data_IF_067084058211
#
_entry.id   IF_067084058211
#
_cell.length_a   1.000
_cell.length_b   1.000
_cell.length_c   1.000
_cell.angle_alpha   90.00
_cell.angle_beta   90.00
_cell.angle_gamma   90.00
#
_symmetry.space_group_name_H-M   'P 1'
#
loop_
_entity.id
_entity.type
_entity.pdbx_description
1 polymer ?
#
# COMPACT_ATOMS: atom_id res chain seq x y z
N UNK A 1 -22.37 5.61 26.59
CA UNK A 1 -23.00 6.74 25.39
C UNK A 1 -21.31 7.66 25.72
N UNK A 2 -20.80 7.12 24.31
CA UNK A 2 -19.97 8.50 23.78
C UNK A 2 -19.54 7.76 22.38
N UNK A 3 -20.52 8.03 21.44
CA UNK A 3 -21.14 8.52 20.29
C UNK A 3 -19.86 9.87 19.90
N UNK A 4 -20.08 10.20 19.20
CA UNK A 4 -19.55 11.54 18.60
C UNK A 4 -17.43 11.46 18.86
N UNK A 5 -17.19 11.39 17.45
CA UNK A 5 -16.54 12.37 16.68
C UNK A 5 -16.27 11.95 15.31
N UNK A 6 -17.08 11.16 14.33
CA UNK A 6 -16.99 11.19 12.61
C UNK A 6 -17.90 12.44 11.81
N UNK A 7 -16.94 13.69 12.53
CA UNK A 7 -16.53 14.99 11.58
C UNK A 7 -16.19 14.99 10.39
N UNK A 8 -17.14 15.13 9.10
CA UNK A 8 -16.41 15.41 7.75
C UNK A 8 -15.62 16.06 6.81
N UNK A 9 -14.39 16.22 8.02
CA UNK A 9 -13.00 16.86 7.29
C UNK A 9 -12.02 16.18 8.32
N UNK A 10 -11.72 15.29 8.81
CA UNK A 10 -10.34 14.35 9.21
C UNK A 10 -9.94 13.70 8.11
N UNK A 11 -8.36 14.35 7.65
CA UNK A 11 -7.71 13.04 6.65
C UNK A 11 -8.03 11.64 7.29
N UNK A 12 -8.62 10.64 6.62
CA UNK A 12 -9.03 9.17 6.79
C UNK A 12 -7.68 8.80 7.11
N UNK A 13 -7.23 7.93 8.47
CA UNK A 13 -5.73 7.13 8.94
C UNK A 13 -4.73 7.17 7.88
N UNK A 14 -4.91 6.96 6.67
CA UNK A 14 -4.17 6.61 5.73
C UNK A 14 -3.78 8.06 5.31
N UNK A 15 -4.23 8.68 4.91
CA UNK A 15 -4.21 10.04 3.97
C UNK A 15 -3.31 11.30 5.18
N UNK A 16 -3.48 11.18 6.07
CA UNK A 16 -2.46 12.13 6.92
C UNK A 16 -0.82 11.00 6.56
N UNK A 17 -1.31 9.69 6.93
CA UNK A 17 0.35 9.11 6.87
C UNK A 17 1.07 9.27 5.01
N UNK A 18 0.14 9.30 3.99
CA UNK A 18 0.36 9.61 2.86
C UNK A 18 1.04 10.73 2.47
N UNK A 19 0.15 12.43 3.11
CA UNK A 19 0.80 13.44 3.24
C UNK A 19 1.53 13.43 4.08
N UNK A 20 2.03 13.15 4.84
CA UNK A 20 4.09 13.19 5.64
C UNK A 20 4.67 12.70 4.88
N UNK A 21 4.23 11.02 4.21
CA UNK A 21 5.30 11.04 2.91
C UNK A 21 5.40 11.48 1.88
N UNK A 22 4.69 11.99 1.06
CA UNK A 22 4.08 12.92 0.07
C UNK A 22 5.34 14.45 0.54
N UNK A 23 5.46 14.66 2.16
CA UNK A 23 6.52 15.85 2.25
C UNK A 23 7.38 15.64 2.75
N UNK A 24 8.04 14.39 2.52
CA UNK A 24 9.57 13.71 2.40
C UNK A 24 9.87 13.72 4.15
N UNK A 25 8.58 13.59 4.95
CA UNK A 25 8.42 13.55 6.22
C UNK A 25 8.30 12.15 6.93
N UNK A 26 9.14 11.11 6.42
CA UNK A 26 9.33 9.57 6.27
C UNK A 26 9.52 9.15 7.96
N UNK A 27 10.37 9.72 8.77
CA UNK A 27 10.17 9.40 10.72
C UNK A 27 8.96 9.98 11.02
N UNK A 28 7.92 10.68 10.66
CA UNK A 28 7.24 11.08 11.21
C UNK A 28 6.03 9.90 11.02
N UNK A 29 5.93 10.11 9.74
CA UNK A 29 5.15 9.13 8.87
C UNK A 29 4.74 8.17 9.45
N UNK A 30 6.27 7.04 9.47
CA UNK A 30 6.66 5.59 10.29
C UNK A 30 6.05 5.95 11.90
N UNK A 31 6.24 6.77 12.70
CA UNK A 31 5.86 7.10 13.87
C UNK A 31 4.20 6.99 13.93
N UNK A 32 3.82 7.50 13.09
CA UNK A 32 2.16 8.06 12.91
C UNK A 32 1.84 6.51 12.49
N UNK A 33 2.00 5.57 12.13
CA UNK A 33 1.42 4.71 11.27
C UNK A 33 1.56 3.35 12.50
N UNK A 34 3.49 3.11 13.27
CA UNK A 34 3.16 2.26 14.35
C UNK A 34 1.85 2.58 15.48
N UNK A 35 2.04 3.82 15.67
CA UNK A 35 1.00 4.51 16.84
C UNK A 35 -0.55 4.18 16.35
N UNK A 36 -0.92 3.96 15.09
CA UNK A 36 -2.18 3.33 14.69
C UNK A 36 -2.36 2.02 14.89
N UNK A 37 -0.93 1.52 14.31
CA UNK A 37 -1.42 -0.33 14.65
C UNK A 37 -1.25 -0.84 15.95
N UNK A 38 -0.99 0.14 16.94
CA UNK A 38 -1.23 0.12 18.43
C UNK A 38 -2.54 0.15 18.90
N UNK A 39 -3.26 1.64 18.38
CA UNK A 39 -4.59 2.21 18.97
C UNK A 39 -6.11 1.27 17.99
N UNK A 40 -5.79 0.18 17.01
CA UNK A 40 -6.90 0.31 16.19
C UNK A 40 -7.35 -1.37 16.60
N UNK A 41 -8.54 -1.06 16.84
CA UNK A 41 -9.19 -2.37 17.72
C UNK A 41 -9.49 -3.07 16.18
N UNK A 42 -8.29 -4.27 15.73
CA UNK A 42 -8.51 -5.21 14.75
C UNK A 42 -9.73 -4.81 13.67
N UNK A 43 -9.25 -3.83 12.85
CA UNK A 43 -9.92 -3.61 11.77
C UNK A 43 -8.92 -3.93 10.93
N UNK A 44 -8.85 -5.31 10.17
CA UNK A 44 -7.92 -6.02 9.24
C UNK A 44 -7.59 -4.78 8.06
N UNK A 45 -8.36 -3.84 7.45
CA UNK A 45 -8.31 -3.40 6.20
C UNK A 45 -7.56 -1.54 6.80
N UNK A 46 -7.63 -1.21 7.71
CA UNK A 46 -6.97 -0.23 8.36
C UNK A 46 -5.68 -0.54 8.45
N UNK A 47 -5.52 -1.78 9.28
CA UNK A 47 -4.16 -2.32 9.58
C UNK A 47 -2.98 -2.53 8.27
N UNK A 48 -3.92 -3.14 7.20
CA UNK A 48 -3.30 -3.19 6.05
C UNK A 48 -3.15 -2.13 5.25
N UNK A 49 -3.20 -0.96 5.20
CA UNK A 49 -3.30 0.05 4.81
C UNK A 49 -2.37 1.11 5.88
N UNK A 50 -2.01 0.46 6.97
CA UNK A 50 -0.75 1.19 7.86
C UNK A 50 0.41 0.67 7.36
N UNK A 51 0.36 -1.01 6.97
CA UNK A 51 1.24 -1.85 6.34
C UNK A 51 2.18 -1.00 5.18
N UNK A 52 1.04 -0.91 4.54
CA UNK A 52 1.41 -0.64 2.84
C UNK A 52 1.85 0.89 3.24
N UNK A 53 1.65 1.84 3.92
CA UNK A 53 2.01 2.90 4.38
C UNK A 53 3.72 2.63 4.39
N UNK A 54 3.53 1.71 5.67
CA UNK A 54 5.28 1.65 6.31
C UNK A 54 5.89 1.06 5.15
N UNK A 55 5.87 -0.01 4.14
CA UNK A 55 6.06 -0.33 3.28
C UNK A 55 7.11 1.07 2.30
N UNK A 56 6.21 1.95 2.05
CA UNK A 56 6.53 2.83 1.21
C UNK A 56 7.59 3.71 1.99
N UNK A 57 7.14 4.10 3.32
CA UNK A 57 8.42 4.41 4.19
C UNK A 57 9.63 3.78 3.74
N UNK A 58 9.19 2.61 4.25
CA UNK A 58 10.90 1.92 4.24
C UNK A 58 11.52 1.87 3.01
N UNK A 59 10.84 1.90 1.93
CA UNK A 59 11.04 2.14 0.28
C UNK A 59 12.20 3.33 0.04
N UNK A 60 11.44 4.60 0.48
CA UNK A 60 11.85 5.87 0.65
C UNK A 60 13.24 6.34 1.81
N UNK A 61 13.29 5.08 2.36
CA UNK A 61 14.44 4.96 3.21
C UNK A 61 16.11 4.08 2.91
N UNK A 62 15.48 3.47 1.42
CA UNK A 62 16.14 2.61 0.85
C UNK A 62 16.46 1.09 1.67
N UNK A 63 15.82 1.11 2.92
CA UNK A 63 15.40 -0.37 3.16
C UNK A 63 14.34 -1.47 2.90
N UNK A 64 14.92 -1.91 1.30
CA UNK A 64 13.95 -2.81 0.72
C UNK A 64 13.74 -3.95 1.14
N UNK A 65 14.50 -4.66 1.90
CA UNK A 65 14.17 -5.54 3.02
C UNK A 65 13.05 -5.28 3.47
N UNK A 66 13.19 -4.80 4.80
CA UNK A 66 12.40 -4.26 5.01
C UNK A 66 10.58 -3.93 4.44
N UNK A 67 10.61 -2.67 3.30
CA UNK A 67 9.84 -2.39 2.13
C UNK A 67 9.33 -4.21 1.65
N UNK A 68 9.61 -4.73 1.39
CA UNK A 68 9.01 -6.02 1.17
C UNK A 68 8.13 -6.83 2.09
N UNK A 69 8.64 -6.73 3.02
CA UNK A 69 7.89 -7.51 4.53
C UNK A 69 6.34 -6.41 5.00
N UNK A 70 6.78 -5.17 5.02
CA UNK A 70 5.24 -4.35 5.32
C UNK A 70 4.50 -5.05 3.99
N UNK A 71 4.72 -4.67 2.63
CA UNK A 71 4.19 -4.53 1.81
C UNK A 71 3.62 -6.53 2.09
N UNK A 72 3.96 -7.43 1.99
CA UNK A 72 3.91 -8.55 1.96
C UNK A 72 2.76 -8.90 3.81
N UNK A 73 2.75 -8.04 4.44
CA UNK A 73 1.40 -8.28 5.64
C UNK A 73 0.62 -7.29 4.85
N UNK A 74 0.80 -6.23 4.24
CA UNK A 74 -0.59 -5.55 3.54
C UNK A 74 -1.11 -6.50 3.17
N UNK A 75 -0.97 -7.25 1.80
CA UNK A 75 -1.02 -7.94 0.71
C UNK A 75 -1.80 -8.68 1.28
N UNK A 76 -0.60 -9.61 2.52
CA UNK A 76 -1.87 -11.17 3.35
C UNK A 76 -3.34 -10.55 3.83
N UNK A 77 -3.36 -9.38 4.81
CA UNK A 77 -4.71 -8.81 4.72
C UNK A 77 -5.30 -8.21 3.90
N UNK A 78 -5.21 -8.09 2.93
CA UNK A 78 -6.00 -7.16 1.94
C UNK A 78 -6.64 -8.31 1.32
N UNK A 79 -5.75 -9.54 1.21
CA UNK A 79 -6.11 -11.12 0.62
C UNK A 79 -7.67 -11.82 1.21
N UNK A 80 -7.71 -11.47 2.67
CA UNK A 80 -8.28 -11.91 3.60
C UNK A 80 -9.79 -10.86 3.92
N UNK A 81 -9.50 -9.82 3.66
CA UNK A 81 -10.60 -8.43 3.92
C UNK A 81 -11.01 -8.44 2.43
N UNK A 82 -10.41 -8.03 1.14
CA UNK A 82 -10.58 -7.67 0.53
C UNK A 82 -11.09 -8.99 -0.67
N UNK A 83 -12.06 -8.44 -1.93
CA UNK A 83 -12.41 -9.34 -3.24
C UNK A 83 -10.72 -9.55 -3.81
N UNK A 84 -10.66 -10.28 -4.78
CA UNK A 84 -9.42 -11.06 -5.40
C UNK A 84 -9.29 -9.74 -6.16
N UNK A 85 -10.26 -9.02 -7.04
CA UNK A 85 -10.44 -7.65 -7.95
C UNK A 85 -9.98 -6.41 -7.10
N UNK A 86 -9.66 -6.25 -5.78
CA UNK A 86 -9.51 -4.98 -5.25
C UNK A 86 -8.58 -4.07 -5.86
N UNK A 87 -8.68 -3.18 -6.12
CA UNK A 87 -7.26 -2.18 -6.43
C UNK A 87 -6.12 -2.45 -5.72
N UNK A 88 -6.60 -1.96 -4.06
CA UNK A 88 -5.56 -2.33 -3.11
C UNK A 88 -4.60 -3.13 -3.17
N UNK A 89 -4.67 -4.85 -3.52
CA UNK A 89 -4.19 -5.94 -3.82
C UNK A 89 -3.06 -5.64 -5.31
N UNK A 90 -3.89 -4.82 -6.60
CA UNK A 90 -2.55 -4.39 -7.32
C UNK A 90 -1.44 -3.36 -6.77
N UNK A 91 -2.19 -2.07 -6.62
CA UNK A 91 -1.25 -1.04 -5.82
C UNK A 91 -0.09 -1.71 -4.84
N UNK A 92 -0.30 -2.28 -4.46
CA UNK A 92 0.79 -3.31 -3.26
C UNK A 92 1.71 -4.43 -4.28
N UNK A 93 1.04 -4.97 -5.20
CA UNK A 93 2.13 -5.52 -5.98
C UNK A 93 2.41 -4.83 -7.05
N UNK A 94 2.31 -3.65 -7.54
CA UNK A 94 2.76 -2.73 -7.70
C UNK A 94 4.04 -2.18 -7.01
N UNK A 95 3.85 -1.85 -5.97
CA UNK A 95 4.82 -1.59 -5.12
C UNK A 95 6.21 -2.60 -5.04
N UNK A 96 5.69 -3.78 -4.50
CA UNK A 96 6.60 -5.07 -4.28
C UNK A 96 7.22 -5.01 -5.46
N UNK A 97 6.75 -5.03 -7.49
CA UNK A 97 7.40 -4.85 -8.09
C UNK A 97 8.53 -3.45 -8.16
N UNK A 98 8.17 -1.82 -7.56
CA UNK A 98 9.18 -1.32 -7.82
C UNK A 98 10.00 -1.56 -6.64
N UNK A 99 9.82 -2.32 -5.65
CA UNK A 99 11.06 -2.87 -4.57
C UNK A 99 12.01 -3.73 -5.48
N UNK A 100 11.59 -4.53 -5.83
CA UNK A 100 12.26 -5.62 -7.06
C UNK A 100 13.22 -4.96 -8.01
N UNK A 101 12.33 -3.81 -8.42
CA UNK A 101 13.37 -2.98 -9.56
C UNK A 101 14.76 -2.42 -9.06
N UNK A 102 14.45 -1.43 -8.00
CA UNK A 102 15.62 -0.88 -6.95
C UNK A 102 16.84 -1.69 -6.43
N UNK A 103 16.16 -3.24 -6.08
CA UNK A 103 17.19 -4.26 -6.32
C UNK A 103 17.84 -5.12 -7.32
N UNK A 104 17.66 -4.80 -8.38
CA UNK A 104 17.82 -5.23 -9.44
C UNK A 104 17.41 -6.48 -10.09
N UNK A 105 16.39 -7.05 -9.25
CA UNK A 105 15.76 -8.02 -9.06
C UNK A 105 14.17 -8.30 -10.55
N UNK A 106 15.22 -7.79 -11.78
CA UNK A 106 13.87 -7.33 -12.87
C UNK A 106 12.98 -8.66 -13.09
N UNK A 107 13.49 -10.03 -12.88
CA UNK A 107 12.38 -11.22 -13.05
C UNK A 107 10.99 -11.24 -12.34
N UNK A 108 11.60 -10.95 -10.96
CA UNK A 108 10.83 -10.70 -9.61
C UNK A 108 9.53 -9.30 -9.45
N UNK A 109 10.51 -8.71 -10.16
CA UNK A 109 9.11 -7.29 -10.51
C UNK A 109 8.50 -7.16 -11.38
N UNK A 110 8.87 -7.90 -12.64
CA UNK A 110 8.02 -8.27 -13.83
C UNK A 110 6.80 -9.10 -13.56
N UNK A 111 7.03 -9.85 -12.79
CA UNK A 111 5.55 -10.90 -11.98
C UNK A 111 5.44 -10.53 -11.20
N UNK A 112 5.23 -9.45 -10.67
CA UNK A 112 4.60 -8.56 -9.22
C UNK A 112 3.96 -7.52 -10.30
N UNK A 113 4.48 -6.76 -11.52
CA UNK A 113 3.74 -5.96 -12.32
C UNK A 113 2.47 -6.57 -13.15
N UNK A 114 3.09 -7.78 -13.75
CA UNK A 114 2.01 -8.47 -14.02
C UNK A 114 0.61 -9.13 -13.24
N UNK A 115 1.01 -9.47 -11.58
CA UNK A 115 -0.13 -9.56 -11.14
C UNK A 115 -0.98 -8.31 -10.79
N UNK A 116 -0.26 -7.54 -10.37
CA UNK A 116 -1.43 -5.94 -10.57
C UNK A 116 -1.78 -5.66 -11.82
N UNK A 117 -1.44 -6.16 -13.18
CA UNK A 117 -1.97 -5.49 -14.21
C UNK A 117 -3.78 -6.53 -14.22
N UNK A 118 -3.13 -7.36 -14.86
CA UNK A 118 -4.07 -8.57 -14.06
C UNK A 118 -5.35 -8.37 -13.13
N UNK A 119 -4.96 -7.73 -11.99
CA UNK A 119 -6.14 -7.50 -10.99
C UNK A 119 -6.83 -5.61 -11.52
N UNK A 120 -5.88 -5.02 -11.88
CA UNK A 120 -6.67 -3.98 -12.66
C UNK A 120 -7.36 -3.84 -13.69
N UNK A 121 -7.40 -5.10 -14.31
CA UNK A 121 -8.44 -5.45 -15.43
C UNK A 121 -9.68 -6.09 -14.86
N UNK A 122 -9.52 -7.02 -13.88
CA UNK A 122 -10.69 -7.50 -13.23
C UNK A 122 -11.23 -6.22 -12.79
N UNK A 123 -10.84 -5.40 -11.89
CA UNK A 123 -11.27 -4.40 -11.46
C UNK A 123 -11.98 -3.64 -11.96
N UNK A 124 -11.65 -3.20 -13.30
CA UNK A 124 -11.91 -1.69 -13.89
C UNK A 124 -12.14 -2.29 -15.22
N UNK A 125 -11.96 -3.63 -15.67
CA UNK A 125 -11.86 -3.71 -17.06
C UNK A 125 -10.85 -3.47 -17.71
N UNK A 126 -11.35 -3.09 -19.35
CA UNK A 126 -10.30 -2.55 -19.91
C UNK A 126 -9.90 -0.79 -19.70
N UNK A 127 -10.41 -0.37 -18.70
CA UNK A 127 -10.45 1.06 -18.46
C UNK A 127 -8.58 1.65 -18.29
N UNK A 128 -8.54 2.75 -19.28
CA UNK A 128 -7.03 2.54 -19.89
C UNK A 128 -6.27 3.23 -18.68
N UNK A 129 -6.80 3.84 -17.81
CA UNK A 129 -5.71 4.95 -16.74
C UNK A 129 -5.26 4.33 -15.94
N UNK A 130 -5.72 2.89 -15.30
CA UNK A 130 -4.76 2.29 -14.42
C UNK A 130 -4.32 0.98 -14.96
N UNK A 131 -4.41 0.89 -16.07
CA UNK A 131 -3.70 -0.08 -16.79
C UNK A 131 -1.99 0.88 -16.94
N UNK A 132 -2.19 1.64 -17.32
CA UNK A 132 -1.22 2.94 -18.04
C UNK A 132 -0.07 2.83 -16.50
N UNK A 133 -0.33 2.31 -15.79
CA UNK A 133 0.30 3.06 -14.33
C UNK A 133 1.20 1.87 -14.47
N UNK A 134 1.14 0.50 -14.53
CA UNK A 134 1.47 -0.76 -14.52
C UNK A 134 2.36 -1.06 -15.66
N UNK A 135 1.68 -0.62 -17.25
CA UNK A 135 2.86 -0.65 -18.05
C UNK A 135 4.10 0.26 -18.23
N UNK A 136 3.63 1.54 -17.17
CA UNK A 136 5.12 2.49 -17.08
C UNK A 136 6.05 2.28 -16.60
N UNK A 137 5.86 0.76 -14.90
CA UNK A 137 6.61 0.41 -14.13
C UNK A 137 7.58 -0.63 -15.01
N UNK A 138 6.97 -1.05 -16.28
CA UNK A 138 7.05 -2.66 -16.81
C UNK A 138 8.21 -2.70 -17.70
#
# INVERSE_FOLDING_TARGET
MKNEYFGSGQPNLGQFGNLLIGMGKFDDAEKYYHRLLKELPDDHQDIASCYNGLGIVAFNKGSYNLSLYHHQQALKIFQQTLGSNHPHLADTHNSIGSVYESKHKYKQALNSYKKALVIYQEAFGDDHRNLAICFTNM
#
